data_IF_074730131270
#
_entry.id   IF_074730131270
#
_cell.length_a   1.000
_cell.length_b   1.000
_cell.length_c   1.000
_cell.angle_alpha   90.00
_cell.angle_beta   90.00
_cell.angle_gamma   90.00
#
_symmetry.space_group_name_H-M   'P 1'
#
loop_
_entity.id
_entity.type
_entity.pdbx_description
1 polymer ?
#
# COMPACT_ATOMS: atom_id res chain seq x y z
N UNK A 1 -35.44 -17.88 -11.09
CA UNK A 1 -35.97 -19.28 -12.23
C UNK A 1 -34.28 -20.13 -12.31
N UNK A 2 -34.29 -20.78 -10.56
CA UNK A 2 -33.12 -21.27 -10.24
C UNK A 2 -32.44 -22.44 -11.34
N UNK A 3 -31.00 -21.73 -11.86
CA UNK A 3 -30.53 -22.55 -12.79
C UNK A 3 -30.37 -24.19 -12.11
N UNK A 4 -31.14 -25.21 -13.15
CA UNK A 4 -31.21 -26.53 -13.03
C UNK A 4 -29.62 -27.05 -12.33
N UNK A 5 -29.78 -27.27 -11.31
CA UNK A 5 -28.31 -28.17 -10.87
C UNK A 5 -27.08 -27.23 -10.25
N UNK A 6 -27.56 -26.06 -10.30
CA UNK A 6 -26.29 -25.24 -9.64
C UNK A 6 -26.90 -24.95 -8.32
N UNK A 7 -25.89 -24.53 -7.55
CA UNK A 7 -25.54 -24.42 -6.13
C UNK A 7 -25.30 -23.05 -5.89
N UNK A 8 -26.34 -22.23 -4.85
CA UNK A 8 -25.84 -20.98 -4.26
C UNK A 8 -24.39 -21.13 -3.59
N UNK A 9 -23.40 -20.16 -4.06
CA UNK A 9 -22.38 -19.98 -3.12
C UNK A 9 -22.51 -19.13 -2.33
N UNK A 10 -22.70 -17.97 -3.17
CA UNK A 10 -22.96 -16.48 -2.29
C UNK A 10 -24.06 -15.66 -2.99
N UNK A 11 -24.39 -14.75 -1.91
CA UNK A 11 -25.07 -13.50 -2.60
C UNK A 11 -24.90 -11.92 -1.73
N UNK A 12 -24.67 -11.16 -2.61
CA UNK A 12 -23.93 -9.82 -1.45
C UNK A 12 -24.92 -8.65 -2.49
N UNK A 13 -24.50 -7.95 -1.81
CA UNK A 13 -24.81 -6.69 -1.98
C UNK A 13 -23.53 -5.54 -2.80
N UNK A 14 -23.96 -5.22 -3.90
CA UNK A 14 -22.70 -5.04 -4.66
C UNK A 14 -22.74 -3.23 -4.64
N UNK A 15 -24.12 -2.35 -3.85
CA UNK A 15 -23.78 -0.82 -3.69
C UNK A 15 -24.58 -0.92 -2.00
N UNK A 16 -23.84 0.31 -1.48
CA UNK A 16 -24.56 0.81 -0.01
C UNK A 16 -25.85 0.93 -0.15
N UNK A 17 -26.05 1.58 -1.09
CA UNK A 17 -27.92 1.18 -0.87
C UNK A 17 -28.54 0.11 -1.34
N UNK A 18 -28.32 -0.88 -1.38
CA UNK A 18 -28.83 -2.36 -1.98
C UNK A 18 -29.86 -2.26 -2.77
N UNK A 19 -29.46 -1.62 -3.62
CA UNK A 19 -30.16 -1.60 -5.47
C UNK A 19 -30.00 -3.05 -5.96
N UNK A 20 -28.86 -3.45 -5.78
CA UNK A 20 -28.37 -4.34 -6.86
C UNK A 20 -27.64 -5.61 -5.91
N UNK A 21 -28.49 -6.95 -6.20
CA UNK A 21 -27.83 -8.19 -5.24
C UNK A 21 -26.89 -9.36 -6.48
N UNK A 22 -25.98 -9.67 -6.11
CA UNK A 22 -25.15 -10.05 -7.17
C UNK A 22 -25.01 -11.85 -6.52
N UNK A 23 -25.58 -12.99 -7.07
CA UNK A 23 -25.78 -14.16 -6.58
C UNK A 23 -24.71 -14.81 -7.83
N UNK A 24 -24.14 -15.67 -6.89
CA UNK A 24 -23.38 -16.55 -7.57
C UNK A 24 -23.50 -18.26 -7.37
N UNK A 25 -23.48 -18.81 -8.70
CA UNK A 25 -24.26 -20.19 -8.21
C UNK A 25 -22.65 -20.77 -9.12
N UNK A 26 -22.56 -22.28 -8.11
CA UNK A 26 -21.91 -23.13 -8.84
C UNK A 26 -22.53 -24.55 -9.29
N UNK A 27 -22.34 -24.53 -11.22
CA UNK A 27 -22.97 -25.77 -11.60
C UNK A 27 -22.03 -26.89 -10.93
N UNK A 28 -22.59 -28.23 -11.29
CA UNK A 28 -22.19 -29.68 -11.18
C UNK A 28 -21.00 -30.00 -11.97
N UNK A 29 -20.43 -28.69 -13.41
CA UNK A 29 -19.19 -28.71 -14.15
C UNK A 29 -17.92 -28.02 -13.18
N UNK A 30 -18.32 -27.55 -12.74
CA UNK A 30 -17.41 -26.45 -11.73
C UNK A 30 -17.57 -25.51 -12.05
N UNK A 31 -18.31 -24.46 -13.08
CA UNK A 31 -18.55 -23.44 -13.64
C UNK A 31 -19.06 -22.43 -12.62
N UNK A 32 -18.96 -21.42 -12.53
CA UNK A 32 -19.88 -20.59 -11.63
C UNK A 32 -20.51 -19.49 -12.70
N UNK A 33 -21.24 -19.83 -12.43
CA UNK A 33 -21.94 -18.21 -12.96
C UNK A 33 -22.40 -17.19 -11.92
N UNK A 34 -22.97 -15.86 -12.54
CA UNK A 34 -23.27 -14.93 -11.75
C UNK A 34 -24.42 -14.32 -12.45
N UNK A 35 -25.29 -13.59 -11.45
CA UNK A 35 -26.35 -13.16 -11.57
C UNK A 35 -26.84 -11.90 -11.46
N UNK A 36 -27.37 -10.86 -11.50
CA UNK A 36 -27.42 -9.42 -10.77
C UNK A 36 -29.14 -9.53 -10.91
N UNK A 37 -29.36 -9.27 -9.51
CA UNK A 37 -30.38 -9.55 -9.28
C UNK A 37 -31.28 -8.35 -7.93
N UNK A 38 -32.29 -7.75 -8.82
CA UNK A 38 -32.77 -6.36 -7.97
C UNK A 38 -33.29 -7.07 -7.01
N UNK A 39 -33.08 -6.52 -5.49
CA UNK A 39 -33.88 -6.90 -4.60
C UNK A 39 -34.77 -6.37 -4.33
N UNK A 40 -36.08 -6.88 -4.46
CA UNK A 40 -37.60 -6.28 -4.29
C UNK A 40 -38.62 -7.20 -4.39
N UNK A 41 -39.37 -7.25 -3.14
CA UNK A 41 -40.33 -8.75 -2.54
C UNK A 41 -41.27 -8.39 -4.05
N UNK A 42 -41.88 -9.38 -4.06
CA UNK A 42 -42.26 -9.81 -5.48
C UNK A 42 -41.93 -10.27 -6.49
N UNK A 43 -40.45 -9.82 -6.66
CA UNK A 43 -39.95 -9.87 -7.82
C UNK A 43 -39.65 -11.68 -7.58
N UNK A 44 -39.92 -11.99 -9.07
CA UNK A 44 -39.78 -13.92 -9.23
C UNK A 44 -38.18 -14.41 -9.22
N UNK A 45 -36.51 -13.30 -9.38
CA UNK A 45 -35.84 -13.85 -9.27
C UNK A 45 -35.42 -13.45 -7.80
N UNK A 46 -35.89 -12.51 -7.13
CA UNK A 46 -35.63 -11.96 -5.55
C UNK A 46 -36.00 -13.05 -4.54
N UNK A 47 -37.34 -13.80 -4.92
CA UNK A 47 -38.21 -15.00 -4.18
C UNK A 47 -37.36 -15.89 -4.42
N UNK A 48 -36.75 -16.28 -5.55
CA UNK A 48 -36.42 -17.41 -5.97
C UNK A 48 -34.62 -17.52 -5.53
N UNK A 49 -34.36 -16.45 -5.38
CA UNK A 49 -32.85 -16.26 -4.14
C UNK A 49 -32.80 -16.91 -3.19
N UNK A 50 -34.29 -16.44 -2.59
CA UNK A 50 -34.36 -16.19 -1.14
C UNK A 50 -34.85 -17.67 -0.79
N UNK A 51 -35.36 -18.67 -1.61
CA UNK A 51 -35.54 -20.06 -1.55
C UNK A 51 -34.37 -20.41 -0.67
N UNK A 52 -32.75 -19.98 -1.06
CA UNK A 52 -31.84 -20.93 -1.12
C UNK A 52 -31.36 -20.05 0.19
N UNK A 53 -31.42 -18.85 0.37
CA UNK A 53 -30.96 -18.26 1.48
C UNK A 53 -31.55 -17.17 2.43
N UNK A 54 -31.32 -16.61 3.60
CA UNK A 54 -31.81 -15.59 3.81
C UNK A 54 -31.46 -14.09 3.92
N UNK A 55 -31.68 -12.82 4.32
CA UNK A 55 -31.23 -12.14 4.58
C UNK A 55 -29.69 -11.74 5.35
N UNK A 56 -29.87 -12.36 6.28
CA UNK A 56 -28.65 -12.14 7.15
C UNK A 56 -27.80 -13.41 6.49
N UNK A 57 -27.92 -13.86 5.74
CA UNK A 57 -26.38 -14.75 4.69
C UNK A 57 -26.43 -13.87 3.96
N UNK A 58 -27.18 -13.34 3.26
CA UNK A 58 -27.16 -12.15 2.31
C UNK A 58 -25.96 -11.06 3.12
N UNK A 59 -26.23 -10.64 4.32
CA UNK A 59 -25.77 -9.66 4.64
C UNK A 59 -24.23 -10.10 5.42
N UNK A 60 -24.01 -10.83 5.31
CA UNK A 60 -23.00 -11.70 6.17
C UNK A 60 -22.03 -11.85 4.93
N UNK A 61 -22.42 -12.62 3.91
CA UNK A 61 -21.69 -12.33 2.58
C UNK A 61 -21.06 -10.94 2.28
N UNK A 62 -22.12 -10.32 2.07
CA UNK A 62 -21.57 -8.94 1.82
C UNK A 62 -20.89 -8.51 2.47
N UNK A 63 -21.14 -8.71 3.45
CA UNK A 63 -19.57 -8.19 4.80
C UNK A 63 -18.15 -9.21 4.42
N UNK A 64 -18.60 -9.95 4.22
CA UNK A 64 -17.05 -10.82 3.51
C UNK A 64 -16.45 -10.21 2.59
N UNK A 65 -17.08 -10.35 1.61
CA UNK A 65 -16.69 -9.74 0.32
C UNK A 65 -16.62 -8.38 0.18
N UNK A 66 -16.86 -7.04 1.22
CA UNK A 66 -16.34 -5.94 1.04
C UNK A 66 -15.20 -6.30 1.95
N UNK A 67 -14.74 -6.66 2.57
CA UNK A 67 -14.12 -6.69 3.48
C UNK A 67 -12.70 -7.80 2.71
N UNK A 68 -13.02 -8.54 2.27
CA UNK A 68 -11.87 -9.30 1.42
C UNK A 68 -11.57 -8.36 0.19
N UNK A 69 -12.56 -7.86 -0.74
CA UNK A 69 -12.31 -6.81 -1.82
C UNK A 69 -11.69 -6.10 -1.47
N UNK A 70 -11.87 -5.15 -0.60
CA UNK A 70 -11.11 -4.15 0.37
C UNK A 70 -9.26 -4.58 0.85
N UNK A 71 -9.55 -6.13 1.42
CA UNK A 71 -7.61 -6.43 1.66
C UNK A 71 -7.69 -6.39 1.04
N UNK A 72 -7.61 -7.36 -0.87
CA UNK A 72 -7.25 -7.23 -2.31
C UNK A 72 -6.72 -6.20 -2.19
N UNK A 73 -7.79 -5.54 -2.61
CA UNK A 73 -7.02 -3.70 -3.24
C UNK A 73 -5.79 -3.25 -2.36
N UNK A 74 -6.06 -3.60 -0.86
CA UNK A 74 -4.83 -3.20 -0.05
C UNK A 74 -3.10 -3.59 -0.83
N UNK A 75 -3.67 -4.91 -0.41
CA UNK A 75 -2.47 -5.71 -0.99
C UNK A 75 -2.04 -5.21 -1.97
N UNK A 76 -3.12 -5.27 -3.19
CA UNK A 76 -2.45 -4.74 -4.54
C UNK A 76 -1.81 -3.19 -4.69
N UNK A 77 -2.45 -2.34 -3.68
CA UNK A 77 -1.73 -1.02 -3.79
C UNK A 77 -0.63 -1.38 -3.32
N UNK A 78 -0.21 -1.90 -2.39
CA UNK A 78 1.35 -2.28 -1.23
C UNK A 78 2.09 -2.41 -2.33
N UNK A 79 1.35 -3.46 -3.08
CA UNK A 79 2.41 -4.36 -4.11
C UNK A 79 3.08 -3.54 -5.09
N UNK A 80 2.01 -2.89 -5.73
CA UNK A 80 2.45 -1.53 -6.83
C UNK A 80 3.28 -0.66 -6.72
N UNK A 81 2.74 0.28 -4.71
CA UNK A 81 3.67 0.57 -4.25
C UNK A 81 5.29 0.48 -4.30
N UNK A 82 5.55 -1.00 -3.62
CA UNK A 82 6.65 -1.60 -3.71
C UNK A 82 7.74 -1.57 -5.08
N UNK A 83 6.92 -2.26 -5.56
CA UNK A 83 7.15 -2.31 -7.18
C UNK A 83 7.76 -0.96 -7.90
N UNK A 84 6.92 0.61 -7.60
CA UNK A 84 7.29 1.99 -7.99
C UNK A 84 8.56 2.51 -7.05
N UNK A 85 8.67 1.60 -5.73
CA UNK A 85 9.41 1.97 -5.15
C UNK A 85 9.27 3.60 -4.24
N UNK A 86 7.98 3.43 -4.27
CA UNK A 86 6.57 4.34 -3.32
C UNK A 86 6.93 4.41 -1.96
N UNK A 87 6.64 2.68 -1.72
CA UNK A 87 6.71 1.83 -0.13
C UNK A 87 8.17 1.60 0.26
N UNK A 88 8.59 1.67 1.28
CA UNK A 88 9.90 1.00 1.68
C UNK A 88 9.52 0.58 2.91
N UNK A 89 9.45 -1.13 3.26
CA UNK A 89 10.11 -1.07 4.56
C UNK A 89 11.38 -1.68 4.74
N UNK A 90 11.80 -0.81 5.36
CA UNK A 90 13.80 -1.08 5.69
C UNK A 90 14.20 -2.11 5.97
N UNK A 91 13.04 -2.98 6.99
CA UNK A 91 13.70 -4.22 7.32
C UNK A 91 13.36 -5.38 6.27
N UNK A 92 12.76 -5.43 5.48
CA UNK A 92 12.67 -6.53 4.18
C UNK A 92 13.08 -6.12 2.91
N UNK A 93 13.66 -5.29 2.33
CA UNK A 93 14.03 -4.39 1.61
C UNK A 93 15.50 -5.29 1.17
N UNK A 94 15.37 -5.82 -0.27
CA UNK A 94 16.98 -6.43 -0.54
C UNK A 94 17.68 -4.77 -0.39
N UNK A 95 18.87 -5.01 -0.35
CA UNK A 95 19.77 -4.12 -0.72
C UNK A 95 20.16 -3.21 -1.61
N UNK A 96 19.80 -3.96 -3.08
CA UNK A 96 19.90 -3.38 -4.17
C UNK A 96 18.67 -2.31 -4.05
N UNK A 97 17.58 -2.65 -3.62
CA UNK A 97 16.31 -1.76 -3.78
C UNK A 97 16.58 -0.54 -2.95
N UNK A 98 17.11 -0.75 -1.53
CA UNK A 98 17.69 0.63 -0.98
C UNK A 98 18.85 1.14 -1.23
N UNK A 99 19.73 0.89 -2.16
CA UNK A 99 20.25 1.96 -2.87
C UNK A 99 20.08 2.28 -4.01
N UNK A 100 19.12 1.87 -4.97
CA UNK A 100 18.31 2.58 -5.96
C UNK A 100 17.12 3.68 -5.00
N UNK A 101 16.94 3.43 -4.06
CA UNK A 101 15.97 4.28 -3.13
C UNK A 101 16.53 5.56 -2.60
N UNK A 102 17.82 5.01 -2.32
CA UNK A 102 18.93 6.85 -2.05
C UNK A 102 19.18 7.39 -2.81
N UNK A 103 19.79 6.66 -3.96
CA UNK A 103 19.84 7.26 -5.26
C UNK A 103 19.24 8.28 -5.55
N UNK A 104 18.07 7.86 -6.18
CA UNK A 104 16.60 8.77 -6.52
C UNK A 104 16.43 9.67 -5.11
N UNK A 105 16.06 9.43 -4.44
CA UNK A 105 15.60 10.12 -2.77
C UNK A 105 16.91 11.79 -2.73
N UNK A 106 18.16 11.20 -3.25
CA UNK A 106 19.31 12.39 -2.72
C UNK A 106 19.14 13.09 -4.11
N UNK A 107 19.45 12.18 -5.49
CA UNK A 107 19.98 12.74 -6.66
C UNK A 107 18.55 13.21 -7.38
N UNK A 108 18.15 12.45 -7.45
CA UNK A 108 16.33 12.64 -8.89
C UNK A 108 15.30 13.35 -8.06
N UNK A 109 15.14 13.84 -6.81
CA UNK A 109 13.86 14.50 -6.23
C UNK A 109 14.54 16.19 -6.26
N UNK A 110 13.63 16.28 -6.98
CA UNK A 110 13.47 18.24 -6.89
C UNK A 110 12.99 18.72 -5.49
N UNK A 111 14.29 18.78 -4.82
CA UNK A 111 14.00 19.53 -3.21
C UNK A 111 13.40 20.86 -3.37
N UNK A 112 13.24 21.45 -4.23
CA UNK A 112 12.95 22.94 -4.44
C UNK A 112 11.31 23.21 -4.33
N UNK A 113 10.86 22.39 -4.76
CA UNK A 113 9.47 21.93 -4.78
C UNK A 113 8.82 21.25 -3.49
N UNK A 114 9.32 20.21 -2.96
CA UNK A 114 9.08 19.77 -1.75
C UNK A 114 8.71 20.27 -0.46
N UNK A 115 7.76 20.26 0.08
CA UNK A 115 7.02 20.79 1.19
C UNK A 115 8.11 20.52 2.74
N UNK A 116 8.35 19.50 2.73
CA UNK A 116 8.71 18.61 3.15
C UNK A 116 10.39 18.31 3.22
N UNK A 117 10.98 19.40 2.55
CA UNK A 117 12.47 19.19 1.90
C UNK A 117 13.32 19.67 3.29
N UNK A 118 12.65 20.54 4.21
CA UNK A 118 13.76 21.05 5.21
C UNK A 118 13.79 19.97 6.08
N UNK A 119 12.23 19.20 6.65
CA UNK A 119 12.27 18.36 7.43
C UNK A 119 12.97 16.86 7.23
N UNK A 120 13.32 16.60 6.20
CA UNK A 120 14.07 15.45 5.20
C UNK A 120 15.23 15.47 5.29
N UNK A 121 15.51 16.98 5.29
CA UNK A 121 16.97 17.35 5.57
C UNK A 121 17.80 17.03 7.38
N UNK A 122 16.69 17.75 7.81
CA UNK A 122 17.29 17.48 9.54
C UNK A 122 17.19 16.37 9.84
N UNK A 123 15.68 15.36 9.44
CA UNK A 123 16.11 13.75 9.82
C UNK A 123 17.57 13.17 9.09
N UNK A 124 17.39 13.25 7.92
CA UNK A 124 18.53 12.83 7.52
C UNK A 124 20.22 13.25 8.56
N UNK A 125 20.05 14.68 8.87
CA UNK A 125 21.35 15.25 9.40
C UNK A 125 21.75 14.92 10.72
N UNK A 126 20.14 14.43 11.63
CA UNK A 126 20.01 13.47 12.67
C UNK A 126 20.80 11.70 12.52
N UNK A 127 20.49 11.28 11.57
CA UNK A 127 20.89 10.20 11.33
C UNK A 127 22.21 9.73 10.96
N UNK A 128 22.60 10.35 10.13
CA UNK A 128 24.04 10.62 10.18
C UNK A 128 24.78 11.15 11.41
N UNK A 129 24.53 12.14 12.15
CA UNK A 129 25.39 12.22 13.74
C UNK A 129 25.00 11.22 14.04
N UNK A 130 23.99 10.16 14.26
CA UNK A 130 23.96 8.63 15.31
C UNK A 130 24.88 7.67 14.61
N UNK A 131 25.70 7.68 13.21
CA UNK A 131 26.52 7.16 12.54
C UNK A 131 27.57 6.91 13.65
N UNK A 132 28.50 5.79 14.31
CA UNK A 132 29.87 5.74 15.14
C UNK A 132 30.79 6.51 13.84
N UNK A 133 31.31 6.47 12.99
CA UNK A 133 31.95 7.24 11.91
C UNK A 133 31.82 8.68 12.39
N UNK A 134 30.43 9.39 12.78
CA UNK A 134 30.17 10.88 12.54
C UNK A 134 30.25 11.23 14.29
N UNK A 135 30.05 10.28 15.28
CA UNK A 135 30.29 10.48 16.50
C UNK A 135 31.73 11.05 16.83
N UNK A 136 32.71 9.53 16.26
CA UNK A 136 34.33 9.55 16.79
C UNK A 136 34.76 10.78 15.91
N UNK A 137 34.43 11.17 14.76
CA UNK A 137 34.92 12.13 13.94
C UNK A 137 35.23 13.56 14.86
N UNK A 138 36.45 14.19 14.98
CA UNK A 138 36.81 15.20 15.64
C UNK A 138 37.33 16.59 14.96
N UNK A 139 36.69 16.70 13.73
CA UNK A 139 36.59 17.57 12.76
C UNK A 139 35.42 18.28 12.99
N UNK A 140 35.99 19.62 13.56
CA UNK A 140 34.67 20.39 14.31
C UNK A 140 34.20 21.22 13.46
N UNK A 141 34.71 21.54 12.60
CA UNK A 141 34.83 22.22 11.41
C UNK A 141 33.81 21.58 10.13
N UNK A 142 33.91 20.58 9.64
CA UNK A 142 32.84 19.60 8.37
C UNK A 142 31.73 19.23 9.51
N UNK A 143 32.09 18.78 10.82
CA UNK A 143 30.49 18.75 11.68
C UNK A 143 29.31 19.96 11.74
N UNK A 144 30.20 21.40 12.02
CA UNK A 144 29.52 22.68 12.00
C UNK A 144 29.13 22.70 10.55
N UNK A 145 29.73 22.35 9.73
CA UNK A 145 29.05 22.82 8.29
C UNK A 145 27.76 21.74 7.78
N UNK A 146 28.09 20.25 8.33
CA UNK A 146 26.93 19.25 7.92
C UNK A 146 25.20 20.36 9.23
N UNK A 147 25.98 20.65 10.09
CA UNK A 147 24.59 20.49 10.88
C UNK A 147 24.00 22.23 9.94
N UNK A 148 24.67 23.44 9.63
CA UNK A 148 24.03 24.39 9.08
C UNK A 148 24.17 24.56 7.44
N UNK A 149 23.97 23.45 6.89
CA UNK A 149 24.39 23.16 5.17
C UNK A 149 22.68 23.03 5.06
N UNK A 150 22.35 24.00 4.11
CA UNK A 150 20.79 24.13 3.75
C UNK A 150 19.94 23.59 2.39
N UNK A 151 20.93 21.87 2.09
CA UNK A 151 20.13 21.58 0.79
C UNK A 151 20.91 19.79 1.41
N UNK A 152 20.26 18.93 0.65
CA UNK A 152 20.78 17.35 0.73
C UNK A 152 22.33 17.01 0.20
N UNK A 153 22.17 17.58 -1.02
CA UNK A 153 23.57 17.69 -2.08
C UNK A 153 24.44 18.13 -0.77
N UNK A 154 24.47 19.44 -0.37
CA UNK A 154 25.86 19.86 0.55
C UNK A 154 25.91 18.61 1.60
N UNK A 155 24.76 18.32 2.42
CA UNK A 155 24.32 17.81 3.69
C UNK A 155 25.51 16.08 3.16
N UNK A 156 24.90 15.41 2.13
CA UNK A 156 25.86 14.20 1.83
C UNK A 156 27.29 14.51 1.26
N UNK A 157 27.30 15.76 0.43
CA UNK A 157 28.94 15.87 0.17
C UNK A 157 29.39 16.04 1.17
N UNK A 158 29.27 17.14 2.02
CA UNK A 158 30.05 17.25 3.58
C UNK A 158 30.30 15.51 4.61
N UNK A 159 28.92 15.47 4.45
CA UNK A 159 29.56 13.85 5.22
C UNK A 159 30.65 12.59 4.23
N UNK A 160 29.99 12.54 3.15
CA UNK A 160 31.13 11.61 2.43
C UNK A 160 32.74 12.35 2.72
N UNK A 161 33.13 14.03 2.82
CA UNK A 161 34.37 14.64 3.47
C UNK A 161 34.74 13.73 4.76
N UNK A 162 34.01 14.02 5.97
CA UNK A 162 34.14 13.63 7.19
C UNK A 162 34.72 12.14 7.07
N UNK A 163 33.70 11.03 6.40
CA UNK A 163 34.02 9.54 6.31
C UNK A 163 35.01 9.73 5.80
N UNK A 164 35.64 10.28 4.58
CA UNK A 164 36.90 10.32 4.37
C UNK A 164 38.43 10.44 4.71
N UNK A 165 37.77 11.50 5.83
CA UNK A 165 39.20 11.57 6.73
C UNK A 165 39.39 10.80 7.34
N UNK A 166 38.39 10.06 8.01
CA UNK A 166 38.50 9.01 9.33
C UNK A 166 39.08 7.64 8.15
N UNK A 167 39.04 7.72 7.30
CA UNK A 167 39.67 6.74 6.79
C UNK A 167 40.17 6.61 5.70
N UNK A 168 41.67 8.07 5.50
CA UNK A 168 42.78 8.18 4.89
C UNK A 168 43.54 8.61 5.81
#
# INVERSE_FOLDING_TARGET
MALENAKLMMAYYTHEDRTNCRAEWMKDDGNIYAEDIRPEPGSALWEDLLEHCDLEDIQNWTFQYQHDSRKGFEEDVIEVARKEGLVWDVRDADAMELYKGFAKAIFDNDWESDKLAKEKLFCFKLQVFELNTFKKSKNKELKSQLRKCQNMIEAVTIACQIHQEMYS
#
